data_IF_455041862105
#
_entry.id   IF_455041862105
#
_cell.length_a   1.000
_cell.length_b   1.000
_cell.length_c   1.000
_cell.angle_alpha   90.00
_cell.angle_beta   90.00
_cell.angle_gamma   90.00
#
_symmetry.space_group_name_H-M   'P 1'
#
loop_
_entity.id
_entity.type
_entity.pdbx_description
1 polymer ?
#
# COMPACT_ATOMS: atom_id res chain seq x y z
N UNK A 1 -11.75 -5.00 -2.86
CA UNK A 1 -12.36 -3.57 -2.81
C UNK A 1 -12.95 -3.30 -1.44
N UNK A 2 -12.66 -2.44 -0.57
CA UNK A 2 -13.36 -2.26 0.48
C UNK A 2 -14.26 -1.27 0.68
N UNK A 3 -15.90 -2.10 0.77
CA UNK A 3 -17.14 -1.46 0.63
C UNK A 3 -17.60 -0.50 1.84
N UNK A 4 -17.06 0.12 2.66
CA UNK A 4 -17.34 0.74 4.11
C UNK A 4 -18.38 1.36 3.97
N UNK A 5 -19.51 0.90 4.40
CA UNK A 5 -20.42 1.41 5.00
C UNK A 5 -20.13 1.72 6.59
N UNK A 6 -19.86 3.20 6.83
CA UNK A 6 -20.00 3.46 8.09
C UNK A 6 -21.22 3.81 8.76
N UNK A 7 -21.89 3.44 9.07
CA UNK A 7 -23.06 3.66 10.35
C UNK A 7 -22.95 3.51 12.00
N UNK A 8 -22.29 4.58 12.83
CA UNK A 8 -22.26 4.69 14.23
C UNK A 8 -22.99 3.56 14.55
N UNK A 9 -22.70 2.75 15.35
CA UNK A 9 -23.64 1.29 16.11
C UNK A 9 -25.24 2.10 16.88
N UNK A 10 -26.11 1.35 16.77
CA UNK A 10 -27.36 1.80 17.80
C UNK A 10 -27.43 1.33 18.69
N UNK A 11 -26.81 2.26 19.54
CA UNK A 11 -26.27 3.22 20.68
C UNK A 11 -28.36 3.55 21.33
N UNK A 12 -29.14 2.17 21.19
CA UNK A 12 -30.66 3.30 21.45
C UNK A 12 -30.83 2.87 23.36
N UNK A 13 -30.58 4.30 23.99
CA UNK A 13 -30.55 4.12 25.26
C UNK A 13 -30.65 3.25 26.04
N UNK A 14 -29.32 2.78 26.11
CA UNK A 14 -29.04 2.54 27.45
C UNK A 14 -29.88 0.80 27.97
N UNK A 15 -30.14 0.29 26.74
CA UNK A 15 -30.98 -0.89 26.81
C UNK A 15 -30.26 -2.15 26.25
N UNK A 16 -29.76 -3.17 27.27
CA UNK A 16 -29.00 -4.35 26.54
C UNK A 16 -30.08 -4.74 25.48
N UNK A 17 -29.88 -5.28 23.79
CA UNK A 17 -30.79 -5.55 22.98
C UNK A 17 -29.82 -6.45 22.21
N UNK A 18 -30.16 -7.82 22.01
CA UNK A 18 -29.62 -8.72 21.01
C UNK A 18 -29.73 -8.46 19.42
N UNK A 19 -29.08 -7.52 18.86
CA UNK A 19 -29.58 -7.28 17.57
C UNK A 19 -28.50 -7.86 16.70
N UNK A 20 -28.21 -8.38 15.60
CA UNK A 20 -27.37 -8.94 14.95
C UNK A 20 -26.39 -7.53 14.64
N UNK A 21 -25.24 -7.58 15.15
CA UNK A 21 -24.15 -6.52 14.63
C UNK A 21 -23.54 -7.02 13.18
N UNK A 22 -23.18 -6.35 12.51
CA UNK A 22 -22.15 -6.39 11.36
C UNK A 22 -21.15 -7.03 12.01
N UNK A 23 -20.42 -7.64 11.70
CA UNK A 23 -19.34 -8.48 11.66
C UNK A 23 -18.02 -7.99 10.38
N UNK A 24 -16.51 -7.55 11.14
CA UNK A 24 -16.36 -7.23 10.12
C UNK A 24 -15.23 -8.28 9.27
N UNK A 25 -15.76 -8.66 8.05
CA UNK A 25 -15.01 -10.24 7.33
C UNK A 25 -13.98 -9.43 6.07
N UNK A 26 -12.82 -10.12 6.01
CA UNK A 26 -11.78 -10.30 5.09
C UNK A 26 -11.51 -11.71 5.06
N UNK A 27 -11.97 -11.64 3.03
CA UNK A 27 -11.16 -12.81 2.48
C UNK A 27 -10.54 -12.62 1.38
N UNK A 28 -9.47 -13.67 1.13
CA UNK A 28 -8.84 -13.69 -0.29
C UNK A 28 -9.59 -13.50 -1.47
N UNK A 29 -9.16 -12.45 -2.74
CA UNK A 29 -10.13 -12.65 -3.51
C UNK A 29 -9.84 -14.05 -4.66
N UNK A 30 -8.91 -14.72 -4.27
CA UNK A 30 -8.86 -15.85 -4.96
C UNK A 30 -9.97 -17.21 -3.98
N UNK A 31 -11.06 -16.63 -3.32
CA UNK A 31 -11.81 -17.66 -2.05
C UNK A 31 -12.50 -16.74 -2.50
N UNK A 32 -13.16 -15.64 -3.02
CA UNK A 32 -14.09 -15.09 -3.55
C UNK A 32 -15.01 -15.39 -4.75
N UNK A 33 -16.37 -16.26 -5.04
CA UNK A 33 -16.76 -16.31 -6.38
C UNK A 33 -18.22 -15.45 -6.50
N UNK A 34 -18.19 -15.37 -7.84
CA UNK A 34 -19.38 -14.31 -8.35
C UNK A 34 -21.35 -15.11 -7.82
N UNK A 35 -21.57 -14.25 -6.94
CA UNK A 35 -23.19 -14.84 -7.04
C UNK A 35 -23.63 -15.62 -8.37
N UNK A 36 -24.44 -16.21 -8.17
CA UNK A 36 -25.31 -16.49 -9.89
C UNK A 36 -26.39 -15.40 -9.78
N UNK A 37 -26.94 -14.74 -11.54
CA UNK A 37 -27.44 -14.65 -11.82
C UNK A 37 -27.55 -13.00 -10.93
N UNK A 38 -26.09 -12.70 -10.72
CA UNK A 38 -25.71 -10.90 -10.44
C UNK A 38 -24.84 -10.57 -11.61
N UNK A 39 -24.75 -9.48 -12.06
CA UNK A 39 -23.69 -8.99 -13.05
C UNK A 39 -22.82 -8.20 -12.67
N UNK A 40 -21.83 -9.29 -12.61
CA UNK A 40 -20.32 -9.18 -12.19
C UNK A 40 -19.67 -8.34 -13.43
N UNK A 41 -19.98 -8.96 -14.55
CA UNK A 41 -19.37 -8.20 -15.71
C UNK A 41 -19.13 -6.69 -16.26
N UNK A 42 -19.95 -5.62 -15.26
CA UNK A 42 -19.82 -4.24 -14.88
C UNK A 42 -19.02 -3.70 -13.81
N UNK A 43 -18.54 -5.14 -13.21
CA UNK A 43 -17.67 -4.01 -11.78
C UNK A 43 -16.71 -3.82 -12.42
N UNK A 44 -16.06 -2.63 -12.44
CA UNK A 44 -14.36 -2.52 -12.70
C UNK A 44 -13.23 -3.71 -12.22
N UNK A 45 -13.21 -4.56 -13.05
CA UNK A 45 -12.10 -5.47 -12.12
C UNK A 45 -10.64 -4.96 -12.55
N UNK A 46 -10.13 -3.85 -13.77
CA UNK A 46 -9.35 -3.21 -13.59
C UNK A 46 -9.34 -2.29 -12.47
N UNK A 47 -7.94 -2.24 -11.75
CA UNK A 47 -7.83 -0.80 -10.54
C UNK A 47 -7.07 -0.11 -11.50
N UNK A 48 -8.10 1.26 -11.86
CA UNK A 48 -7.76 2.25 -11.73
C UNK A 48 -7.05 2.75 -10.51
N UNK A 49 -5.44 3.07 -10.97
CA UNK A 49 -5.16 3.51 -9.23
C UNK A 49 -4.49 3.09 -8.41
N UNK A 50 -3.70 1.31 -8.65
CA UNK A 50 -2.70 1.15 -8.46
C UNK A 50 -1.38 1.85 -8.13
N UNK A 51 -1.51 2.01 -6.32
CA UNK A 51 -0.17 2.53 -5.79
C UNK A 51 0.91 2.42 -6.49
N UNK A 52 1.79 2.66 -6.92
CA UNK A 52 3.22 2.19 -8.05
C UNK A 52 3.60 1.59 -7.09
N UNK A 53 3.90 0.49 -7.00
CA UNK A 53 4.78 -0.78 -6.19
C UNK A 53 6.25 -0.11 -5.41
N UNK A 54 6.59 0.89 -6.22
CA UNK A 54 7.84 1.42 -5.63
C UNK A 54 8.10 2.71 -5.82
N UNK A 55 8.63 3.69 -5.11
CA UNK A 55 9.02 5.02 -4.73
C UNK A 55 10.71 5.59 -4.58
N UNK A 56 11.30 6.50 -5.15
CA UNK A 56 12.78 6.97 -4.99
C UNK A 56 12.27 8.25 -4.67
N UNK A 57 12.78 8.49 -3.38
CA UNK A 57 12.84 9.78 -2.41
C UNK A 57 13.94 10.35 -2.90
N UNK A 58 14.59 11.38 -3.57
CA UNK A 58 16.09 12.15 -3.61
C UNK A 58 15.95 13.06 -2.50
N UNK A 59 16.79 13.03 -1.23
CA UNK A 59 17.20 13.83 -0.17
C UNK A 59 17.66 15.28 -0.35
N UNK A 60 16.53 16.13 0.59
CA UNK A 60 17.47 17.17 0.12
C UNK A 60 18.54 17.84 1.44
N UNK A 61 19.43 17.89 1.32
CA UNK A 61 20.50 17.91 2.51
C UNK A 61 20.74 19.39 2.67
N UNK A 62 20.39 19.83 3.67
CA UNK A 62 21.07 20.82 4.24
C UNK A 62 22.12 21.78 5.18
N UNK A 63 23.19 22.21 4.89
CA UNK A 63 24.43 22.25 6.07
C UNK A 63 25.19 21.31 5.73
N UNK A 64 25.84 20.36 6.95
CA UNK A 64 27.09 18.95 6.87
C UNK A 64 26.69 17.52 6.78
N UNK A 65 25.16 17.91 6.77
CA UNK A 65 24.69 16.65 6.63
C UNK A 65 24.87 16.02 5.72
N UNK A 66 24.79 14.38 5.78
CA UNK A 66 25.41 13.59 4.12
C UNK A 66 24.50 12.24 4.66
N UNK A 67 24.08 12.23 3.54
CA UNK A 67 23.67 10.60 3.37
C UNK A 67 23.57 10.04 2.28
N UNK A 68 22.74 8.67 1.61
CA UNK A 68 21.92 8.57 0.61
C UNK A 68 21.85 9.83 -0.42
N UNK A 69 21.87 9.56 -1.98
CA UNK A 69 21.10 10.39 -2.90
C UNK A 69 20.15 10.38 -3.05
N UNK A 70 19.79 8.91 -3.01
CA UNK A 70 18.66 8.26 -3.50
C UNK A 70 18.00 6.95 -1.96
N UNK A 71 16.78 7.02 -1.59
CA UNK A 71 15.92 6.23 -0.95
C UNK A 71 15.29 5.42 -1.56
N UNK A 72 14.91 4.27 -1.42
CA UNK A 72 14.20 3.23 -2.58
C UNK A 72 13.08 3.11 -1.84
N UNK A 73 12.08 2.94 -1.53
CA UNK A 73 11.08 2.36 -0.79
C UNK A 73 9.66 1.97 -1.55
N UNK A 74 8.73 1.16 -0.36
CA UNK A 74 7.48 0.95 -1.33
C UNK A 74 6.59 2.01 -1.31
N UNK A 75 5.70 2.05 -2.37
CA UNK A 75 4.82 3.25 -2.74
C UNK A 75 4.50 3.65 -1.65
N UNK A 76 3.09 2.89 -0.98
CA UNK A 76 2.77 2.66 0.06
C UNK A 76 3.17 3.35 1.27
N UNK A 77 4.87 3.60 1.01
CA UNK A 77 5.58 3.87 2.57
C UNK A 77 5.14 5.47 3.40
N UNK A 78 5.03 5.59 4.04
CA UNK A 78 5.05 7.09 4.46
C UNK A 78 5.83 7.62 5.44
N UNK A 79 7.05 7.25 5.09
CA UNK A 79 8.38 7.25 5.54
C UNK A 79 9.22 8.19 4.81
N UNK A 80 8.67 8.88 3.52
CA UNK A 80 9.33 10.19 2.53
C UNK A 80 9.20 11.35 3.00
N UNK A 81 10.07 11.77 3.41
CA UNK A 81 10.59 13.27 3.01
C UNK A 81 10.61 14.16 3.08
N UNK A 82 10.85 14.04 1.50
CA UNK A 82 11.57 14.90 0.49
C UNK A 82 10.34 14.45 -0.64
N UNK A 83 11.13 15.16 -2.20
CA UNK A 83 10.43 14.56 -3.18
C UNK A 83 10.79 13.36 -3.65
N UNK A 84 9.46 12.17 -3.67
CA UNK A 84 9.74 11.31 -3.62
C UNK A 84 8.97 11.02 -5.24
N UNK A 85 9.48 9.87 -5.88
CA UNK A 85 9.04 9.68 -7.92
C UNK A 85 8.44 8.15 -7.81
N UNK A 86 7.68 7.97 -8.14
CA UNK A 86 7.35 6.78 -8.91
C UNK A 86 8.07 6.05 -9.48
N UNK A 87 8.57 4.39 -9.62
CA UNK A 87 9.52 3.68 -10.39
C UNK A 87 8.57 2.35 -11.18
N UNK A 88 9.25 1.61 -11.64
CA UNK A 88 8.96 0.21 -11.66
C UNK A 88 9.59 -0.65 -10.88
N UNK A 89 9.52 -1.99 -11.00
CA UNK A 89 10.32 -3.10 -9.74
C UNK A 89 11.82 -2.87 -10.68
N UNK A 90 12.37 -2.98 -12.13
CA UNK A 90 12.77 -2.86 -12.72
C UNK A 90 13.74 -1.46 -12.01
N UNK A 91 13.91 -0.86 -11.98
CA UNK A 91 14.00 1.04 -12.07
C UNK A 91 14.33 0.46 -10.31
N UNK A 92 13.81 0.13 -9.64
CA UNK A 92 14.01 0.00 -8.24
C UNK A 92 14.91 -1.24 -7.46
N UNK A 93 15.06 -1.95 -8.37
CA UNK A 93 16.25 -2.99 -8.55
C UNK A 93 17.83 -2.17 -8.97
N UNK A 94 17.58 -1.15 -10.18
CA UNK A 94 18.80 -0.90 -10.54
C UNK A 94 19.20 0.08 -9.59
N UNK A 95 17.94 1.10 -8.94
CA UNK A 95 18.94 1.88 -7.58
C UNK A 95 19.11 1.18 -6.64
N UNK A 96 18.97 0.25 -6.29
CA UNK A 96 19.21 -0.55 -5.35
C UNK A 96 21.43 -0.91 -5.26
N UNK A 97 21.37 -1.19 -6.64
CA UNK A 97 22.42 -1.13 -6.87
C UNK A 97 23.68 -0.51 -7.03
N UNK A 98 22.99 0.92 -7.13
CA UNK A 98 24.27 1.94 -7.35
C UNK A 98 24.55 2.26 -5.54
N UNK A 99 25.99 2.69 -5.44
CA UNK A 99 26.78 2.72 -4.27
C UNK A 99 26.20 4.31 -3.76
N UNK A 100 25.25 5.09 -4.03
CA UNK A 100 24.74 6.49 -3.82
C UNK A 100 23.33 6.30 -3.28
N UNK A 101 22.72 4.89 -3.15
CA UNK A 101 21.42 4.54 -2.97
C UNK A 101 21.59 3.94 -1.68
N UNK A 102 20.08 4.16 -0.80
CA UNK A 102 20.08 3.09 0.30
C UNK A 102 18.54 3.08 0.13
N UNK A 103 18.09 1.43 0.60
CA UNK A 103 16.83 0.56 1.12
C UNK A 103 16.01 1.77 2.39
N UNK A 104 15.03 1.95 2.08
CA UNK A 104 14.59 3.01 3.39
C UNK A 104 14.47 1.45 4.23
N UNK A 105 14.97 1.84 5.76
CA UNK A 105 14.98 0.88 6.78
C UNK A 105 13.54 0.95 7.42
N UNK A 106 12.87 1.68 7.25
CA UNK A 106 11.02 1.22 7.79
C UNK A 106 10.60 0.51 6.62
N UNK A 107 10.50 0.65 5.49
CA UNK A 107 9.63 -0.20 4.79
C UNK A 107 10.81 -1.01 4.12
N UNK A 108 11.62 -1.57 4.52
CA UNK A 108 12.85 -2.55 3.95
C UNK A 108 12.51 -2.55 2.69
N UNK A 109 12.59 -2.11 1.60
CA UNK A 109 12.31 -2.54 -0.43
C UNK A 109 13.14 -3.85 -0.46
N UNK A 110 14.31 -3.65 -0.09
CA UNK A 110 15.66 -4.50 0.01
C UNK A 110 15.03 -5.98 -0.18
N UNK A 111 14.32 -6.29 0.91
CA UNK A 111 13.53 -7.82 0.81
C UNK A 111 12.83 -8.33 -0.16
N UNK A 112 12.06 -7.96 -0.80
CA UNK A 112 11.12 -8.49 -1.48
C UNK A 112 12.17 -7.91 -3.01
N UNK A 113 12.74 -6.97 -3.56
CA UNK A 113 13.74 -7.01 -4.23
C UNK A 113 14.48 -7.84 -5.05
N UNK A 114 15.68 -7.91 -3.45
CA UNK A 114 16.79 -8.67 -3.54
C UNK A 114 16.16 -10.31 -3.55
N UNK A 115 15.30 -10.71 -2.82
CA UNK A 115 14.81 -12.13 -2.87
C UNK A 115 13.98 -12.49 -4.21
N UNK A 116 13.71 -11.86 -4.92
CA UNK A 116 12.53 -11.90 -6.22
C UNK A 116 13.57 -12.23 -7.32
N UNK A 117 14.97 -12.97 -7.14
CA UNK A 117 15.55 -13.46 -8.59
C UNK A 117 14.99 -15.11 -9.53
#
# INVERSE_FOLDING_TARGET
>A
MVVSATDPSPQRSGRLADEPSPVDFTAPASRCEPIDGQAYDQVPTGRVGVDPAWKVEEPVYFGTERGPARIIQRGTCHASRDLARPVTTEQARAALERPDAAACEVCRPDRPLRSAA
#
